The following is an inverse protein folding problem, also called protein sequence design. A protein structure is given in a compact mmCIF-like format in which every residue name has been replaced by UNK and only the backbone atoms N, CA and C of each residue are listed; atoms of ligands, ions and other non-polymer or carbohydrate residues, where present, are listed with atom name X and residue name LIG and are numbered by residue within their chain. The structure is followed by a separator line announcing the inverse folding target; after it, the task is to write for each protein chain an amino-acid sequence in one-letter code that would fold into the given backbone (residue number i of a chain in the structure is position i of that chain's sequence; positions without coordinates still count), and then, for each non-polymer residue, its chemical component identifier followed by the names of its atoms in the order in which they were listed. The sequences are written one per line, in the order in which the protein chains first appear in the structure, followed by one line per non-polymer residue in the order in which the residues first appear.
data_IF_737577846919
#
_entry.id   IF_737577846919
#
_cell.length_a   1.000
_cell.length_b   1.000
_cell.length_c   1.000
_cell.angle_alpha   90.00
_cell.angle_beta   90.00
_cell.angle_gamma   90.00
#
_symmetry.space_group_name_H-M   'P 1'
#
loop_
_entity.id
_entity.type
_entity.pdbx_description
1 polymer ?
#
# COMPACT_ATOMS: atom_id res chain seq x y z
N UNK A 1 -1.77 -8.90 -21.27
CA UNK A 1 -1.85 -8.69 -19.90
C UNK A 1 -0.57 -7.56 -19.92
N UNK A 2 -1.26 -6.47 -20.49
CA UNK A 2 0.14 -5.18 -20.12
C UNK A 2 -0.53 -4.47 -19.55
N UNK A 3 -0.19 -2.88 -19.30
CA UNK A 3 -0.37 -1.83 -18.66
C UNK A 3 -1.04 -1.40 -19.62
N UNK A 4 -2.41 -0.45 -19.64
CA UNK A 4 -3.00 0.45 -20.42
C UNK A 4 -2.98 1.58 -19.67
N UNK A 5 -3.13 1.95 -18.42
CA UNK A 5 -3.67 3.08 -17.68
C UNK A 5 -3.17 3.18 -16.21
N UNK A 6 -2.66 4.26 -15.92
CA UNK A 6 -2.09 4.13 -14.59
C UNK A 6 -3.33 5.76 -14.01
N UNK A 7 -4.08 5.46 -12.80
CA UNK A 7 -5.21 6.13 -12.44
C UNK A 7 -5.03 6.19 -11.20
N UNK A 8 -4.86 7.82 -10.12
CA UNK A 8 -4.92 8.18 -9.24
C UNK A 8 -6.15 8.92 -8.39
N UNK A 9 -6.25 8.10 -7.33
CA UNK A 9 -7.52 8.51 -6.62
C UNK A 9 -7.21 9.38 -5.45
N UNK A 10 -7.94 10.39 -5.00
CA UNK A 10 -7.71 11.48 -3.99
C UNK A 10 -9.03 10.99 -3.42
N UNK A 11 -8.93 10.90 -1.98
CA UNK A 11 -9.75 10.55 -1.11
C UNK A 11 -10.42 11.89 -0.24
N UNK A 12 -10.70 12.68 -0.24
CA UNK A 12 -10.71 14.29 0.73
C UNK A 12 -10.77 13.89 2.41
N UNK A 13 -11.64 12.76 2.87
CA UNK A 13 -11.82 12.45 4.07
C UNK A 13 -10.50 11.81 4.78
N UNK A 14 -9.35 11.13 3.50
CA UNK A 14 -8.20 10.71 3.74
C UNK A 14 -6.89 11.80 3.00
N UNK A 15 -7.10 12.96 3.21
CA UNK A 15 -6.42 13.71 2.17
C UNK A 15 -4.96 13.34 2.00
N UNK A 16 -3.66 12.63 3.02
CA UNK A 16 -2.79 12.36 3.35
C UNK A 16 -2.06 10.90 2.62
N UNK A 17 -3.56 10.21 1.89
CA UNK A 17 -3.40 8.69 1.13
C UNK A 17 -3.74 9.09 -0.56
N UNK A 18 -3.10 8.34 -1.22
CA UNK A 18 -3.09 7.93 -2.92
C UNK A 18 -3.19 6.95 -2.91
N UNK A 19 -4.72 6.32 -3.42
CA UNK A 19 -4.79 5.21 -4.39
C UNK A 19 -4.19 5.26 -5.54
N UNK A 20 -3.78 4.11 -6.11
CA UNK A 20 -3.42 3.76 -7.84
C UNK A 20 -3.83 2.83 -8.42
N UNK A 21 -4.64 2.98 -9.19
CA UNK A 21 -5.18 1.80 -9.97
C UNK A 21 -4.05 1.80 -11.22
N UNK A 22 -3.75 0.71 -11.52
CA UNK A 22 -3.31 -0.07 -12.37
C UNK A 22 -4.14 -0.65 -13.81
N UNK A 23 -4.39 -0.35 -14.71
CA UNK A 23 -5.74 -1.04 -15.16
C UNK A 23 -4.79 -1.86 -16.95
N UNK A 24 -5.61 -3.03 -16.72
CA UNK A 24 -4.39 -3.76 -17.75
C UNK A 24 -5.15 -3.91 -19.32
N UNK A 25 -4.62 -4.29 -20.04
CA UNK A 25 -5.71 -4.49 -21.31
C UNK A 25 -6.59 -5.29 -21.55
N UNK A 26 -6.96 -6.10 -20.48
CA UNK A 26 -7.67 -7.49 -20.63
C UNK A 26 -9.06 -6.95 -19.83
N UNK A 27 -9.30 -5.68 -19.32
CA UNK A 27 -10.22 -4.76 -18.86
C UNK A 27 -9.57 -5.84 -16.56
N UNK A 28 -8.92 -6.45 -16.29
CA UNK A 28 -8.42 -6.11 -14.81
C UNK A 28 -7.64 -4.97 -14.17
N UNK A 29 -7.62 -4.51 -13.24
CA UNK A 29 -7.56 -3.82 -12.60
C UNK A 29 -6.99 -3.82 -11.26
N UNK A 30 -5.77 -3.49 -10.93
CA UNK A 30 -5.36 -3.71 -9.73
C UNK A 30 -5.02 -2.67 -9.00
N UNK A 31 -5.28 -2.58 -7.89
CA UNK A 31 -5.22 -1.73 -6.14
C UNK A 31 -3.79 -1.42 -6.02
N UNK A 32 -3.06 -0.46 -5.46
CA UNK A 32 -2.22 0.52 -4.98
C UNK A 32 -2.63 1.30 -3.91
N UNK A 33 -1.59 1.42 -2.76
CA UNK A 33 -2.11 2.66 -2.06
C UNK A 33 -0.45 2.99 -1.25
N UNK A 34 -0.51 4.59 -1.18
CA UNK A 34 0.67 5.27 -0.56
C UNK A 34 0.26 6.12 0.29
N UNK A 35 1.06 6.72 1.32
CA UNK A 35 1.07 7.40 2.42
C UNK A 35 2.35 8.11 2.04
N UNK A 36 2.79 9.42 2.72
CA UNK A 36 1.93 10.79 2.87
C UNK A 36 2.27 11.67 1.67
N UNK A 37 2.06 12.85 1.45
CA UNK A 37 2.59 13.94 0.77
C UNK A 37 2.19 13.12 -0.93
N UNK A 38 0.24 13.20 -0.82
CA UNK A 38 0.41 12.11 -2.70
C UNK A 38 0.74 13.22 -3.62
N UNK A 39 0.51 14.34 -3.68
CA UNK A 39 0.30 15.24 -5.08
C UNK A 39 1.86 15.00 -5.57
N UNK A 40 3.31 14.98 -4.90
CA UNK A 40 4.20 14.75 -5.46
C UNK A 40 4.47 13.64 -5.55
N UNK A 41 4.04 12.39 -5.03
CA UNK A 41 4.11 11.18 -5.11
C UNK A 41 3.40 10.86 -7.26
N UNK A 42 1.86 11.29 -7.12
CA UNK A 42 1.39 12.12 -8.27
C UNK A 42 2.28 12.01 -9.60
N UNK A 43 3.20 12.85 -9.25
CA UNK A 43 3.71 13.82 -10.32
C UNK A 43 4.88 12.33 -10.94
N UNK A 44 5.42 11.99 -9.40
CA UNK A 44 6.25 10.73 -9.89
C UNK A 44 5.68 9.75 -10.65
N UNK A 45 4.40 9.37 -10.24
CA UNK A 45 3.80 8.38 -11.00
C UNK A 45 3.16 8.46 -12.49
N UNK A 46 2.73 10.06 -12.65
CA UNK A 46 2.40 10.14 -14.19
C UNK A 46 3.43 10.38 -14.77
N UNK A 47 4.48 10.98 -14.37
CA UNK A 47 5.73 12.34 -14.90
C UNK A 47 6.88 11.29 -15.34
N UNK A 48 6.87 10.15 -14.59
CA UNK A 48 8.38 10.02 -14.50
C UNK A 48 7.57 7.74 -14.63
N UNK A 49 7.25 7.02 -14.20
CA UNK A 49 6.77 6.01 -13.98
C UNK A 49 5.96 5.64 -15.38
N UNK A 50 4.80 6.12 -15.62
CA UNK A 50 4.04 6.00 -16.40
C UNK A 50 4.77 5.73 -17.59
N UNK A 51 5.72 6.81 -17.87
CA UNK A 51 6.29 6.71 -19.46
C UNK A 51 7.57 5.31 -19.47
N UNK A 52 7.86 4.45 -18.58
CA UNK A 52 8.11 3.37 -18.99
C UNK A 52 6.92 2.13 -18.63
N UNK A 53 6.10 2.04 -18.11
CA UNK A 53 5.23 1.17 -17.78
C UNK A 53 4.05 0.98 -18.16
N UNK A 54 4.06 2.20 -19.21
CA UNK A 54 2.46 1.70 -20.13
C UNK A 54 3.27 0.93 -21.40
N UNK A 55 1.98 0.08 -21.57
CA UNK A 55 2.28 -1.21 -22.68
C UNK A 55 3.37 -2.10 -21.74
N UNK A 56 3.63 -2.54 -21.05
CA UNK A 56 4.58 -3.07 -20.39
C UNK A 56 3.56 -4.71 -19.63
N UNK A 57 4.22 -5.16 -19.73
CA UNK A 57 3.97 -6.72 -19.34
C UNK A 57 3.57 -6.81 -18.11
N UNK A 58 2.05 -7.31 -17.04
CA UNK A 58 2.13 -6.96 -15.59
C UNK A 58 2.88 -7.41 -14.68
N UNK A 59 2.82 -8.69 -15.63
CA UNK A 59 4.33 -10.17 -14.83
C UNK A 59 5.28 -9.78 -14.55
N UNK A 60 6.18 -8.73 -15.33
CA UNK A 60 7.47 -8.55 -15.26
C UNK A 60 7.94 -7.43 -13.87
N UNK A 61 7.11 -7.90 -12.84
CA UNK A 61 7.05 -7.06 -11.40
C UNK A 61 8.39 -6.50 -11.53
N UNK A 62 9.61 -7.82 -10.64
CA UNK A 62 10.65 -7.83 -10.80
C UNK A 62 11.30 -6.76 -11.35
N UNK A 63 11.42 -6.67 -12.77
CA UNK A 63 12.16 -5.85 -14.05
C UNK A 63 11.59 -4.91 -13.51
N UNK A 64 10.24 -4.12 -13.69
CA UNK A 64 9.57 -2.78 -13.18
C UNK A 64 9.67 -2.31 -11.86
N UNK A 65 10.11 -3.38 -10.87
CA UNK A 65 10.85 -2.53 -9.72
C UNK A 65 12.11 -2.37 -9.75
N UNK A 66 13.08 -3.17 -10.22
CA UNK A 66 14.23 -2.95 -10.40
C UNK A 66 14.86 -1.75 -11.29
N UNK A 67 14.40 -1.82 -12.54
CA UNK A 67 14.45 -0.86 -13.54
C UNK A 67 13.93 0.63 -12.87
N UNK A 68 12.59 0.95 -12.38
CA UNK A 68 12.27 2.23 -11.61
C UNK A 68 13.15 2.14 -10.52
N UNK A 69 13.79 1.77 -9.75
CA UNK A 69 14.38 1.98 -8.36
C UNK A 69 15.60 2.08 -8.97
N UNK A 70 16.31 1.44 -10.27
CA UNK A 70 17.42 2.12 -10.66
C UNK A 70 17.74 3.60 -10.70
N UNK A 71 16.73 4.34 -11.80
CA UNK A 71 16.32 6.06 -11.78
C UNK A 71 16.05 6.22 -10.60
N UNK A 72 15.40 5.68 -9.80
CA UNK A 72 15.26 6.41 -8.69
C UNK A 72 15.79 7.21 -7.16
N UNK A 73 16.88 5.77 -7.52
CA UNK A 73 17.67 5.84 -6.42
C UNK A 73 19.15 6.70 -7.15
N UNK A 74 19.42 7.96 -8.33
CA UNK A 74 20.04 8.70 -8.35
C UNK A 74 19.53 10.24 -7.33
N UNK A 75 17.90 10.08 -6.83
CA UNK A 75 17.01 10.90 -6.01
C UNK A 75 17.34 10.55 -5.14
N UNK A 76 17.92 9.21 -4.44
CA UNK A 76 18.27 8.91 -2.82
C UNK A 76 17.52 7.31 -3.22
N UNK A 77 16.93 6.60 -1.48
CA UNK A 77 16.69 5.58 -1.66
C UNK A 77 15.45 5.82 -0.42
N UNK A 78 14.79 6.82 -0.67
CA UNK A 78 13.63 7.65 0.16
C UNK A 78 12.51 8.18 -0.62
N UNK A 79 11.42 8.85 -0.28
CA UNK A 79 10.84 10.11 -0.53
C UNK A 79 9.79 10.24 -1.33
N UNK A 80 9.40 10.81 -2.39
CA UNK A 80 8.41 10.61 -3.24
C UNK A 80 8.66 9.44 -3.97
N UNK A 81 9.57 9.22 -4.69
CA UNK A 81 10.08 7.94 -5.57
C UNK A 81 10.03 7.13 -4.85
N UNK A 82 10.25 6.86 -3.83
CA UNK A 82 9.90 4.97 -3.59
C UNK A 82 8.27 4.97 -3.08
N UNK A 83 7.50 6.14 -2.79
CA UNK A 83 6.23 6.16 -2.19
C UNK A 83 5.49 5.59 -3.60
N UNK A 84 5.68 5.98 -4.45
CA UNK A 84 5.46 5.68 -6.13
C UNK A 84 5.61 4.35 -6.31
N UNK A 85 6.52 4.13 -6.30
CA UNK A 85 7.54 2.26 -6.54
C UNK A 85 6.60 1.36 -6.15
N UNK A 86 6.42 1.56 -4.42
CA UNK A 86 5.45 0.96 -3.17
C UNK A 86 3.66 0.98 -4.06
N UNK A 87 3.35 2.19 -4.17
CA UNK A 87 2.09 1.60 -4.85
C UNK A 87 1.84 1.22 -6.11
N UNK A 88 2.68 1.32 -7.18
CA UNK A 88 3.14 0.10 -8.12
C UNK A 88 2.82 -1.19 -7.79
N UNK A 89 4.26 -1.40 -7.12
CA UNK A 89 4.59 -2.38 -6.88
C UNK A 89 3.11 -3.53 -6.15
N UNK A 90 2.35 -2.97 -4.92
CA UNK A 90 1.12 -3.49 -4.65
C UNK A 90 0.31 -3.61 -5.62
N UNK A 91 0.18 -2.80 -6.71
CA UNK A 91 -0.69 -2.85 -7.61
C UNK A 91 -0.65 -3.97 -8.96
N UNK A 92 0.15 -4.05 -8.96
CA UNK A 92 1.07 -5.05 -9.70
C UNK A 92 0.78 -6.59 -8.86
N UNK A 93 1.03 -6.62 -7.74
CA UNK A 93 0.50 -7.66 -7.11
C UNK A 93 -0.58 -7.98 -6.62
N UNK A 94 -1.42 -7.75 -7.14
CA UNK A 94 -3.10 -7.38 -7.03
C UNK A 94 -3.09 -7.96 -8.30
N UNK A 95 -2.88 -7.82 -9.47
CA UNK A 95 -3.23 -8.01 -10.59
C UNK A 95 -2.55 -9.78 -10.48
N UNK A 96 -1.41 -10.01 -10.42
CA UNK A 96 -0.58 -10.87 -10.34
C UNK A 96 -1.87 -11.85 -9.75
N UNK A 97 -2.50 -11.88 -8.70
CA UNK A 97 -3.42 -12.20 -7.72
C UNK A 97 -4.85 -12.72 -8.74
N UNK A 98 -5.22 -11.81 -8.92
CA UNK A 98 -6.40 -11.49 -10.15
C UNK A 98 -5.64 -12.68 -11.36
N UNK A 99 -5.14 -12.33 -11.63
CA UNK A 99 -4.58 -13.06 -12.97
C UNK A 99 -4.49 -15.20 -12.59
N UNK A 100 -3.67 -15.02 -11.73
CA UNK A 100 -3.27 -16.36 -10.83
C UNK A 100 -5.06 -17.57 -10.45
N UNK A 101 -5.58 -16.40 -9.81
CA UNK A 101 -6.86 -16.43 -9.00
C UNK A 101 -6.12 -16.96 -7.58
N UNK A 102 -5.16 -17.03 -7.21
CA UNK A 102 -4.44 -17.08 -6.25
C UNK A 102 -4.44 -16.01 -5.02
N UNK A 103 -4.54 -16.00 -3.66
CA UNK A 103 -4.28 -14.86 -2.73
C UNK A 103 -2.78 -14.71 -2.97
N UNK A 104 -2.79 -13.20 -2.80
CA UNK A 104 -0.97 -12.77 -2.70
C UNK A 104 0.15 -13.79 -1.82
N UNK A 105 -0.42 -14.18 -0.91
CA UNK A 105 0.44 -15.01 0.39
C UNK A 105 0.79 -16.36 -0.41
N UNK A 106 0.19 -17.16 -1.16
CA UNK A 106 0.26 -18.54 -1.79
C UNK A 106 1.37 -18.04 -2.91
N UNK A 107 1.08 -16.81 -3.49
CA UNK A 107 2.67 -16.65 -4.41
C UNK A 107 3.53 -16.17 -3.75
N UNK A 108 3.69 -15.68 -2.54
CA UNK A 108 5.22 -15.33 -2.21
C UNK A 108 5.72 -16.66 -1.27
N UNK A 109 5.28 -17.85 -1.34
CA UNK A 109 5.72 -19.29 -0.50
C UNK A 109 4.66 -19.97 0.00
N UNK A 110 3.43 -19.64 0.38
CA UNK A 110 2.32 -20.19 0.79
C UNK A 110 2.19 -19.81 2.28
N UNK A 111 0.91 -20.36 3.03
CA UNK A 111 0.54 -20.13 3.73
C UNK A 111 1.74 -20.69 5.14
N UNK A 112 1.94 -20.04 6.03
CA UNK A 112 3.24 -20.19 7.55
C UNK A 112 2.12 -20.72 8.44
N UNK A 113 0.87 -19.64 8.48
CA UNK A 113 0.06 -19.69 9.89
C UNK A 113 -1.38 -19.15 9.65
N UNK A 114 -1.80 -19.44 10.67
CA UNK A 114 -3.68 -19.06 10.59
C UNK A 114 -3.84 -17.71 10.68
N UNK A 115 -3.52 -17.02 11.57
CA UNK A 115 -3.72 -15.83 12.03
C UNK A 115 -2.25 -14.78 12.54
N UNK A 116 -2.92 -13.84 12.38
CA UNK A 116 -1.71 -12.28 12.21
C UNK A 116 -2.00 -12.02 13.50
N UNK A 117 -0.66 -11.92 14.49
CA UNK A 117 -1.09 -10.90 16.02
C UNK A 117 -1.38 -9.77 15.05
N UNK A 118 -2.17 -8.30 15.71
CA UNK A 118 -2.09 -7.43 15.79
C UNK A 118 -2.04 -6.06 16.96
N UNK A 119 -2.03 -4.62 16.65
CA UNK A 119 -1.24 -4.47 17.95
C UNK A 119 -2.14 -2.99 17.71
N UNK A 120 -2.99 -2.17 18.43
CA UNK A 120 -2.91 -1.05 19.08
C UNK A 120 -2.46 0.00 18.25
N UNK A 121 -2.41 1.48 18.00
CA UNK A 121 -1.43 2.43 17.81
C UNK A 121 -2.09 3.49 18.57
N UNK A 122 -2.79 3.25 19.26
CA UNK A 122 -3.95 4.10 19.88
C UNK A 122 -3.57 5.66 19.09
N UNK A 123 -4.17 6.01 17.80
CA UNK A 123 -4.23 7.04 17.51
C UNK A 123 -6.21 7.49 17.04
N UNK A 124 -6.53 8.37 17.83
CA UNK A 124 -8.22 8.65 17.96
C UNK A 124 -8.44 8.81 16.44
N UNK A 125 -9.83 7.79 16.40
CA UNK A 125 -10.82 7.70 15.25
C UNK A 125 -11.88 8.35 15.26
N UNK A 126 -13.20 8.49 14.21
CA UNK A 126 -14.34 8.97 14.67
C UNK A 126 -15.05 7.57 15.65
N UNK A 127 -14.52 6.61 15.50
CA UNK A 127 -15.20 5.33 16.18
C UNK A 127 -14.45 5.04 17.73
N UNK A 128 -13.43 5.71 17.91
CA UNK A 128 -12.31 5.16 18.93
C UNK A 128 -11.29 6.48 19.79
N UNK A 129 -11.92 6.91 21.02
CA UNK A 129 -11.19 7.87 21.27
C UNK A 129 -9.72 7.03 22.08
N UNK A 130 -8.80 6.48 21.52
CA UNK A 130 -7.92 5.16 21.98
C UNK A 130 -6.63 6.14 22.16
N UNK A 131 -6.40 7.06 21.77
CA UNK A 131 -5.12 8.19 21.70
C UNK A 131 -5.44 8.88 23.37
N UNK A 132 -6.51 9.65 23.77
CA UNK A 132 -7.11 10.05 24.75
C UNK A 132 -7.08 9.29 26.18
N UNK A 133 -7.45 7.86 25.76
CA UNK A 133 -7.32 6.73 26.82
C UNK A 133 -6.37 6.12 26.90
N UNK A 134 -5.09 6.01 26.03
CA UNK A 134 -3.82 6.17 26.14
C UNK A 134 -3.08 6.92 27.55
N UNK A 135 -3.29 8.46 26.75
CA UNK A 135 -2.50 9.52 27.37
C UNK A 135 -3.09 9.89 29.06
N UNK A 136 -4.30 9.15 28.96
CA UNK A 136 -4.86 9.88 30.80
C UNK A 136 -5.14 8.82 31.17
N UNK A 137 -5.77 7.48 30.80
CA UNK A 137 -5.89 5.83 31.67
C UNK A 137 -5.22 4.53 30.87
N UNK A 138 -3.93 4.62 30.56
CA UNK A 138 -3.77 3.82 29.90
C UNK A 138 -3.50 2.14 30.40
N UNK A 139 -3.78 2.18 31.63
CA UNK A 139 -4.02 0.84 32.28
C UNK A 139 -5.64 -0.01 31.84
N UNK A 140 -6.69 1.46 32.08
CA UNK A 140 -7.99 0.86 31.92
C UNK A 140 -8.01 0.72 30.53
N UNK A 141 -7.30 1.47 29.19
CA UNK A 141 -7.40 1.18 28.18
C UNK A 141 -6.77 -0.05 27.50
N UNK A 142 -5.54 -0.74 28.29
CA UNK A 142 -5.17 -2.08 28.27
C UNK A 142 -5.56 -3.11 28.37
N UNK A 143 -6.74 -2.78 29.69
CA UNK A 143 -7.63 -4.26 30.16
C UNK A 143 -9.03 -3.47 28.99
N UNK A 144 -9.10 -2.65 28.60
CA UNK A 144 -10.24 -2.46 27.19
C UNK A 144 -10.11 -3.44 26.12
N UNK A 145 -8.88 -2.93 25.65
CA UNK A 145 -8.03 -3.85 24.53
C UNK A 145 -8.25 -5.32 24.07
N UNK A 146 -7.37 -5.60 26.15
CA UNK A 146 -7.86 -7.23 26.24
C UNK A 146 -8.78 -7.83 26.17
N UNK A 147 -9.83 -7.30 26.51
CA UNK A 147 -10.71 -7.62 26.35
C UNK A 147 -11.86 -7.76 25.19
N UNK A 148 -11.36 -6.72 24.42
CA UNK A 148 -11.55 -6.27 22.71
C UNK A 148 -11.08 -8.11 21.83
N UNK A 149 -9.73 -8.50 22.96
CA UNK A 149 -8.83 -9.45 22.05
C UNK A 149 -8.14 -9.05 21.38
N UNK A 150 -7.22 -7.31 21.74
CA UNK A 150 -5.89 -7.25 21.12
C UNK A 150 -5.41 -7.34 22.29
N UNK A 151 -4.01 -7.91 21.93
CA UNK A 151 -3.08 -8.51 23.09
C UNK A 151 -2.08 -7.49 23.59
N UNK A 152 -2.23 -6.38 22.24
CA UNK A 152 -0.59 -5.67 22.11
C UNK A 152 -1.27 -4.17 22.16
N UNK A 153 -0.55 -2.80 22.48
CA UNK A 153 -0.69 -1.67 22.16
C UNK A 153 1.02 -0.76 22.44
N UNK A 154 0.67 -0.31 21.63
CA UNK A 154 2.25 0.50 21.14
C UNK A 154 2.49 1.96 22.19
N UNK A 155 2.71 1.71 23.41
CA UNK A 155 3.74 2.74 24.42
C UNK A 155 4.21 4.05 23.78
#
# INVERSE_FOLDING_TARGET
MRIAKLETIRVPEHPNSLWLLIHADDGRTGLGETYYLPGAVESVIHDFCAQYLLGQRVLDREKHWAAIFAHANFFGFAGAELRALSAIDIALWDLAGQLTGLPIHDLIGGRYRDTIPLYNTCVDTPAHADQKGFLERPGDLARELLADGIGQMKV
#
